data_IF_485455036835
#
_entry.id   IF_485455036835
#
_cell.length_a   1.000
_cell.length_b   1.000
_cell.length_c   1.000
_cell.angle_alpha   90.00
_cell.angle_beta   90.00
_cell.angle_gamma   90.00
#
_symmetry.space_group_name_H-M   'P 1'
#
loop_
_entity.id
_entity.type
_entity.pdbx_description
1 polymer ?
#
# COMPACT_ATOMS: atom_id res chain seq x y z
N UNK A 1 16.22 0.77 -6.25
CA UNK A 1 16.52 -0.26 -7.40
C UNK A 1 16.05 -1.36 -6.81
N UNK A 2 14.86 -1.85 -7.78
CA UNK A 2 14.31 -3.39 -7.70
C UNK A 2 15.65 -4.13 -8.02
N UNK A 3 16.43 -4.41 -7.62
CA UNK A 3 17.53 -5.76 -7.66
C UNK A 3 16.58 -7.06 -7.50
N UNK A 4 17.28 -7.70 -8.68
CA UNK A 4 17.11 -9.71 -8.96
C UNK A 4 16.98 -10.21 -7.07
N UNK A 5 17.92 -9.59 -6.46
CA UNK A 5 18.72 -10.36 -4.83
C UNK A 5 17.60 -9.72 -4.14
N UNK A 6 16.64 -8.24 -3.87
CA UNK A 6 16.22 -7.46 -3.07
C UNK A 6 14.55 -8.28 -3.55
N UNK A 7 14.56 -8.79 -4.39
CA UNK A 7 13.17 -9.28 -4.88
C UNK A 7 12.93 -10.88 -4.79
N UNK A 8 13.90 -11.26 -4.76
CA UNK A 8 14.55 -12.86 -3.94
C UNK A 8 14.36 -12.43 -2.43
N UNK A 9 15.01 -11.60 -1.71
CA UNK A 9 14.64 -11.50 0.03
C UNK A 9 12.93 -11.74 -0.06
N UNK A 10 12.13 -10.87 -1.00
CA UNK A 10 10.58 -10.31 -0.74
C UNK A 10 9.81 -11.70 -0.62
N UNK A 11 10.20 -12.78 -1.38
CA UNK A 11 9.69 -13.80 -2.05
C UNK A 11 8.51 -14.69 -0.97
N UNK A 12 9.42 -14.60 0.48
CA UNK A 12 8.68 -15.11 1.26
C UNK A 12 7.81 -14.82 1.53
N UNK A 13 7.73 -13.33 1.75
CA UNK A 13 6.39 -12.67 2.29
C UNK A 13 5.43 -12.31 1.16
N UNK A 14 5.83 -12.37 -0.30
CA UNK A 14 4.87 -12.87 -1.43
C UNK A 14 3.72 -14.03 -1.45
N UNK A 15 4.66 -15.23 -0.92
CA UNK A 15 4.11 -16.26 -0.98
C UNK A 15 3.23 -16.79 0.88
N UNK A 16 3.86 -15.44 1.58
CA UNK A 16 2.45 -15.67 3.09
C UNK A 16 1.14 -14.94 2.70
N UNK A 17 1.24 -13.97 2.00
CA UNK A 17 0.23 -12.98 1.63
C UNK A 17 -0.56 -13.75 0.97
N UNK A 18 -0.26 -14.54 -0.29
CA UNK A 18 -0.20 -15.49 -0.93
C UNK A 18 -1.62 -16.63 -0.79
N UNK A 19 -0.77 -16.83 0.19
CA UNK A 19 -1.96 -18.94 1.33
C UNK A 19 -2.58 -17.15 2.19
N UNK A 20 -2.01 -16.29 2.48
CA UNK A 20 -3.59 -15.73 3.25
C UNK A 20 -5.01 -15.66 2.64
N UNK A 21 -4.55 -14.60 1.04
CA UNK A 21 -5.49 -14.60 0.19
C UNK A 21 -6.25 -15.96 -0.15
N UNK A 22 -5.20 -17.26 -0.57
CA UNK A 22 -5.62 -18.04 -1.01
C UNK A 22 -7.08 -19.07 0.35
N UNK A 23 -6.02 -19.08 1.68
CA UNK A 23 -7.26 -19.49 2.57
C UNK A 23 -8.45 -18.46 2.97
N UNK A 24 -8.29 -16.99 2.77
CA UNK A 24 -9.53 -16.25 2.72
C UNK A 24 -10.83 -16.53 1.49
N UNK A 25 -10.16 -16.88 0.38
CA UNK A 25 -11.03 -17.62 -1.02
C UNK A 25 -11.80 -18.56 -0.56
N UNK A 26 -10.78 -19.47 -0.42
CA UNK A 26 -11.59 -21.46 0.03
C UNK A 26 -12.56 -20.74 1.30
N UNK A 27 -12.67 -19.80 2.08
CA UNK A 27 -13.62 -19.53 3.48
C UNK A 27 -14.78 -19.00 2.55
N UNK A 28 -14.91 -18.21 1.41
CA UNK A 28 -15.48 -16.79 1.29
C UNK A 28 -16.57 -17.85 -0.02
N UNK A 29 -15.46 -18.62 -1.10
CA UNK A 29 -16.07 -19.62 -2.19
C UNK A 29 -17.71 -20.83 -1.22
N UNK A 30 -17.29 -21.00 -0.23
CA UNK A 30 -17.85 -21.56 0.44
C UNK A 30 -19.23 -20.94 0.96
N UNK A 31 -19.24 -19.69 0.63
CA UNK A 31 -20.41 -18.79 1.37
C UNK A 31 -21.14 -18.23 0.44
N UNK A 32 -20.53 -17.32 -0.76
CA UNK A 32 -21.04 -16.46 -1.90
C UNK A 32 -20.30 -17.14 -2.83
N UNK A 33 -21.49 -16.52 -4.11
CA UNK A 33 -21.40 -17.66 -5.48
C UNK A 33 -20.64 -16.39 -6.39
N UNK A 34 -20.72 -14.87 -5.76
CA UNK A 34 -19.94 -14.31 -6.83
C UNK A 34 -19.29 -13.12 -6.07
N UNK A 35 -18.32 -12.87 -6.45
CA UNK A 35 -17.18 -11.69 -5.90
C UNK A 35 -16.75 -10.96 -6.56
N UNK A 36 -16.45 -9.35 -6.18
CA UNK A 36 -15.88 -8.53 -6.54
C UNK A 36 -14.26 -8.89 -6.90
N UNK A 37 -13.63 -9.43 -7.81
CA UNK A 37 -12.68 -9.63 -7.66
C UNK A 37 -11.48 -8.52 -7.88
N UNK A 38 -11.78 -7.27 -8.24
CA UNK A 38 -10.81 -5.99 -7.95
C UNK A 38 -11.13 -5.83 -7.07
N UNK A 39 -11.77 -5.79 -6.37
CA UNK A 39 -11.66 -5.72 -4.90
C UNK A 39 -10.67 -6.32 -4.14
N UNK A 40 -11.08 -7.83 -4.49
CA UNK A 40 -10.06 -8.82 -3.80
C UNK A 40 -8.20 -8.67 -3.96
N UNK A 41 -7.79 -8.62 -5.48
CA UNK A 41 -6.90 -8.09 -5.61
C UNK A 41 -6.10 -7.02 -5.46
N UNK A 42 -7.03 -5.83 -4.99
CA UNK A 42 -6.38 -4.80 -4.23
C UNK A 42 -6.60 -4.73 -2.77
N UNK A 43 -7.54 -6.16 -2.33
CA UNK A 43 -6.57 -6.13 -0.92
C UNK A 43 -5.37 -6.92 -1.01
N UNK A 44 -5.32 -7.96 -1.46
CA UNK A 44 -4.29 -8.60 -1.85
C UNK A 44 -2.72 -7.96 -1.92
N UNK A 45 -3.01 -6.98 -3.23
CA UNK A 45 -1.82 -6.14 -3.72
C UNK A 45 -1.23 -5.12 -2.12
N UNK A 46 -2.51 -4.83 -1.66
CA UNK A 46 -2.08 -3.33 -0.29
C UNK A 46 -1.30 -4.54 0.78
N UNK A 47 -1.54 -5.52 0.92
CA UNK A 47 -1.01 -6.30 2.07
C UNK A 47 0.25 -6.99 1.36
N UNK A 48 0.71 -7.45 0.19
CA UNK A 48 1.75 -7.45 -0.29
C UNK A 48 2.82 -6.54 -0.24
N UNK A 49 2.40 -4.94 -0.62
CA UNK A 49 3.15 -3.36 -0.65
C UNK A 49 3.64 -3.13 1.08
N UNK A 50 2.23 -3.74 1.85
CA UNK A 50 2.89 -3.47 3.27
C UNK A 50 3.31 -4.02 3.71
N UNK A 51 3.93 -5.10 3.40
CA UNK A 51 4.52 -6.44 4.25
C UNK A 51 6.16 -6.08 3.50
N UNK A 52 6.12 -5.97 2.09
CA UNK A 52 7.43 -5.92 1.28
C UNK A 52 8.39 -4.52 1.60
N UNK A 53 7.13 -3.71 1.78
CA UNK A 53 7.60 -1.96 1.42
C UNK A 53 7.66 -1.16 2.47
N UNK A 54 6.97 -1.59 3.44
CA UNK A 54 6.76 -1.10 5.06
C UNK A 54 6.88 -2.16 5.91
N UNK A 55 7.15 -3.44 6.16
CA UNK A 55 7.90 -4.68 7.07
C UNK A 55 6.48 -4.55 7.70
N UNK A 56 4.81 -3.99 7.13
CA UNK A 56 3.63 -4.14 8.04
C UNK A 56 2.88 -5.19 7.82
N UNK A 57 1.97 -5.93 8.45
CA UNK A 57 1.02 -6.82 8.53
C UNK A 57 -0.09 -6.48 8.55
N UNK A 58 -0.76 -5.86 7.46
CA UNK A 58 -1.98 -5.21 7.36
C UNK A 58 -3.31 -5.65 7.53
N UNK A 59 -3.55 -6.92 7.39
CA UNK A 59 -4.60 -7.93 6.81
C UNK A 59 -5.70 -7.39 6.44
N UNK A 60 -5.66 -6.82 4.91
CA UNK A 60 -6.16 -6.14 4.74
C UNK A 60 -7.47 -6.79 3.82
N UNK A 61 -6.85 -8.64 3.84
CA UNK A 61 -8.06 -9.31 3.13
C UNK A 61 -9.19 -9.49 4.47
N UNK A 62 -8.82 -9.61 5.78
CA UNK A 62 -9.64 -9.65 6.67
C UNK A 62 -10.63 -8.36 7.32
N UNK A 63 -10.07 -7.48 7.31
CA UNK A 63 -9.92 -5.93 7.46
C UNK A 63 -10.44 -5.08 6.24
N UNK A 64 -11.33 -5.31 5.53
CA UNK A 64 -11.65 -4.20 4.66
C UNK A 64 -11.01 -2.80 4.70
N UNK A 65 -11.28 -2.13 6.18
CA UNK A 65 -11.49 -1.07 6.54
C UNK A 65 -9.76 -0.29 7.66
N UNK A 66 -9.05 -1.50 7.42
CA UNK A 66 -7.61 -1.37 7.76
C UNK A 66 -7.15 -0.24 7.44
N UNK A 67 -6.32 0.55 8.31
CA UNK A 67 -6.24 1.88 7.79
C UNK A 67 -5.10 2.02 6.70
N UNK A 68 -4.20 0.96 6.96
CA UNK A 68 -3.64 1.51 5.67
C UNK A 68 -4.11 1.28 3.81
N UNK A 69 -5.18 0.46 3.99
CA UNK A 69 -5.85 0.16 2.96
C UNK A 69 -6.74 1.36 2.77
N UNK A 70 -7.67 1.86 3.79
CA UNK A 70 -8.28 3.15 3.39
C UNK A 70 -7.44 4.10 2.83
N UNK A 71 -6.62 4.33 3.64
CA UNK A 71 -5.70 5.60 2.86
C UNK A 71 -5.28 5.05 1.72
N UNK A 72 -4.88 4.02 1.32
CA UNK A 72 -4.26 3.99 0.20
C UNK A 72 -4.98 3.84 -0.93
N UNK A 73 -6.78 3.82 -1.00
CA UNK A 73 -7.70 4.25 -2.24
C UNK A 73 -7.28 5.32 -2.03
N UNK A 74 -7.21 6.17 -1.72
CA UNK A 74 -7.33 7.48 -1.61
C UNK A 74 -5.91 8.09 -2.53
N UNK A 75 -5.55 7.60 -2.92
CA UNK A 75 -3.97 8.06 -3.93
C UNK A 75 -4.72 7.54 -5.37
N UNK A 76 -5.75 6.34 -5.52
CA UNK A 76 -7.26 6.42 -6.42
C UNK A 76 -7.58 6.97 -6.80
N UNK A 77 -8.68 7.63 -5.87
CA UNK A 77 -10.02 8.23 -5.62
C UNK A 77 -9.82 9.80 -5.44
N UNK A 78 -8.59 10.51 -5.81
CA UNK A 78 -8.36 11.96 -6.14
C UNK A 78 -9.24 12.92 -7.64
N UNK A 79 -10.66 13.31 -6.82
CA UNK A 79 -11.44 13.85 -8.11
C UNK A 79 -10.58 15.09 -8.97
N UNK A 80 -9.83 15.51 -8.10
CA UNK A 80 -8.99 16.68 -8.74
C UNK A 80 -7.57 16.47 -9.08
N UNK A 81 -7.12 14.86 -9.22
CA UNK A 81 -5.67 14.29 -9.37
C UNK A 81 -5.63 14.48 -10.62
N UNK A 82 -7.04 14.85 -11.64
CA UNK A 82 -6.46 14.54 -13.38
C UNK A 82 -6.14 16.23 -13.34
N UNK A 83 -6.57 17.12 -12.90
CA UNK A 83 -7.01 18.63 -13.12
C UNK A 83 -5.58 19.24 -12.51
N UNK A 84 -5.19 18.61 -11.28
CA UNK A 84 -3.68 19.22 -10.88
C UNK A 84 -2.43 18.26 -11.42
N UNK A 85 -3.00 17.00 -11.90
CA UNK A 85 -1.61 16.03 -12.72
C UNK A 85 -1.80 17.06 -14.15
N UNK A 86 -2.54 17.50 -14.55
CA UNK A 86 -2.68 18.27 -15.85
C UNK A 86 -1.71 19.49 -15.52
N UNK A 87 -2.24 20.49 -14.64
CA UNK A 87 -1.59 21.82 -14.37
C UNK A 87 -0.17 21.42 -14.14
N UNK A 88 0.21 20.56 -13.23
CA UNK A 88 1.89 20.09 -12.83
C UNK A 88 2.65 19.83 -13.91
N UNK A 89 1.81 18.84 -15.43
CA UNK A 89 2.54 18.48 -16.39
C UNK A 89 2.84 19.70 -17.34
N UNK A 90 1.80 20.28 -17.42
CA UNK A 90 1.83 21.48 -18.07
C UNK A 90 2.33 22.74 -17.52
N UNK A 91 2.39 23.24 -16.75
CA UNK A 91 3.14 24.46 -16.60
C UNK A 91 3.27 24.37 -15.02
N UNK A 92 4.73 23.59 -14.96
CA UNK A 92 5.29 22.62 -13.25
C UNK A 92 5.63 24.05 -12.39
N UNK A 93 6.64 25.30 -13.14
CA UNK A 93 6.79 26.77 -12.28
C UNK A 93 5.47 27.06 -11.47
N UNK A 94 4.15 27.41 -12.50
CA UNK A 94 3.40 27.83 -11.78
C UNK A 94 2.51 26.62 -10.52
N UNK A 95 2.57 25.62 -10.77
CA UNK A 95 2.12 24.64 -9.76
C UNK A 95 2.83 24.65 -8.57
N UNK A 96 3.80 24.60 -9.15
CA UNK A 96 4.60 24.96 -7.78
C UNK A 96 4.71 26.34 -7.11
N UNK A 97 4.79 27.55 -7.75
CA UNK A 97 4.09 28.52 -7.39
C UNK A 97 2.90 29.12 -6.16
N UNK A 98 2.21 28.32 -6.63
CA UNK A 98 0.71 27.94 -6.29
C UNK A 98 0.41 27.01 -4.95
N UNK A 99 2.06 26.45 -4.92
CA UNK A 99 1.91 25.01 -3.73
C UNK A 99 0.62 23.79 -4.15
N UNK A 100 0.48 23.39 -5.75
CA UNK A 100 0.09 22.94 -6.02
C UNK A 100 1.03 21.55 -5.31
N UNK A 101 0.48 20.24 -4.65
CA UNK A 101 0.65 18.88 -3.92
C UNK A 101 -0.31 17.75 -5.05
N UNK A 102 0.32 17.33 -5.32
CA UNK A 102 -0.16 15.79 -6.39
C UNK A 102 -0.62 15.12 -5.19
N UNK A 103 0.15 14.48 -4.75
CA UNK A 103 -0.48 13.60 -3.04
C UNK A 103 -1.11 14.43 -1.91
N UNK A 104 -2.42 14.23 -1.14
CA UNK A 104 -3.25 14.81 -0.78
C UNK A 104 -2.44 14.65 0.56
N UNK A 105 -2.33 15.76 1.32
CA UNK A 105 -1.81 15.95 2.88
C UNK A 105 -1.88 14.93 3.74
N UNK A 106 -3.25 14.25 3.94
CA UNK A 106 -3.60 12.87 5.21
C UNK A 106 -2.99 11.91 4.52
N UNK A 107 -2.52 11.72 3.27
CA UNK A 107 -1.90 10.55 2.38
C UNK A 107 -0.54 11.18 2.59
N UNK A 108 0.28 11.28 2.52
CA UNK A 108 1.49 11.79 2.44
C UNK A 108 2.42 11.80 4.24
N UNK A 109 0.84 12.50 5.31
CA UNK A 109 1.16 12.29 6.46
C UNK A 109 1.34 11.07 7.29
N UNK A 110 0.18 10.17 6.46
CA UNK A 110 0.50 8.66 6.99
C UNK A 110 1.25 7.97 6.29
N UNK A 111 1.61 8.12 5.42
CA UNK A 111 2.76 6.94 4.94
C UNK A 111 4.09 7.71 5.63
N UNK A 112 4.41 9.09 5.98
CA UNK A 112 5.66 9.51 6.37
C UNK A 112 5.84 8.40 7.54
N UNK A 113 4.74 9.29 8.52
CA UNK A 113 4.82 8.47 9.94
C UNK A 113 4.92 6.77 10.22
N UNK A 114 4.04 6.29 9.17
CA UNK A 114 4.13 4.75 8.98
C UNK A 114 5.61 4.35 9.14
N UNK A 115 6.25 5.01 7.99
CA UNK A 115 7.79 4.67 7.70
C UNK A 115 8.86 5.59 8.84
N UNK A 116 8.09 6.19 9.61
CA UNK A 116 9.26 6.93 10.79
C UNK A 116 9.19 6.05 12.09
N UNK A 117 7.55 5.87 12.13
CA UNK A 117 7.19 4.60 13.21
C UNK A 117 8.16 3.38 12.85
N UNK A 118 7.87 2.79 12.22
CA UNK A 118 8.51 1.41 11.34
C UNK A 118 10.15 1.08 11.68
N UNK A 119 10.56 2.42 11.40
CA UNK A 119 12.19 2.83 11.48
C UNK A 119 12.71 3.24 12.85
N UNK A 120 11.56 4.06 13.77
CA UNK A 120 12.02 4.15 15.01
C UNK A 120 11.77 2.75 15.78
N UNK A 121 10.90 1.73 15.73
CA UNK A 121 11.00 0.52 16.14
C UNK A 121 11.88 -0.57 16.16
N UNK A 122 12.31 -0.30 14.81
CA UNK A 122 13.13 -1.23 14.35
C UNK A 122 15.06 -1.13 15.29
N UNK A 123 15.53 -0.03 15.28
CA UNK A 123 16.39 0.51 15.87
C UNK A 123 16.05 0.40 17.60
N UNK A 124 14.93 0.46 17.66
CA UNK A 124 14.63 0.24 19.21
C UNK A 124 14.90 -0.95 19.57
N UNK A 125 14.25 -1.53 18.78
CA UNK A 125 13.98 -3.02 19.37
C UNK A 125 15.11 -3.97 18.39
N UNK A 126 16.01 -3.74 17.93
CA UNK A 126 16.98 -4.45 17.03
C UNK A 126 16.48 -5.91 16.13
N UNK A 127 15.08 -5.13 15.81
CA UNK A 127 14.69 -5.81 14.33
C UNK A 127 14.83 -5.59 13.28
N UNK A 128 15.51 -6.68 12.81
CA UNK A 128 15.97 -7.35 11.27
C UNK A 128 15.09 -8.07 10.39
N UNK A 129 14.43 -7.29 9.25
CA UNK A 129 13.38 -7.89 8.25
C UNK A 129 13.80 -8.23 6.95
N UNK A 130 13.63 -9.33 6.09
CA UNK A 130 13.87 -8.90 5.16
C UNK A 130 12.98 -8.55 4.09
N UNK A 131 12.73 -7.42 4.29
CA UNK A 131 11.51 -6.59 3.36
C UNK A 131 12.52 -5.39 2.68
N UNK A 132 11.95 -4.33 1.88
CA UNK A 132 12.89 -3.23 1.28
C UNK A 132 14.01 -2.37 2.22
#
# INVERSE_FOLDING_TARGET
TFTSGKMKMMFSTIIAAGKQFRDFLDEKVSQESEFELKDLLARYTTDVIGTCAFGLECNSMRDPDAQFRVIGRKIFGNPRGMVKGFLIATMPRFAQFIGVKEILPEVSEFFFKVVRETVDYRVKNNVKRNDF
#
